data_IF_052281596486
#
_entry.id   IF_052281596486
#
_cell.length_a   1.000
_cell.length_b   1.000
_cell.length_c   1.000
_cell.angle_alpha   90.00
_cell.angle_beta   90.00
_cell.angle_gamma   90.00
#
_symmetry.space_group_name_H-M   'P 1'
#
loop_
_entity.id
_entity.type
_entity.pdbx_description
1 polymer ?
#
# COMPACT_ATOMS: atom_id res chain seq x y z
N UNK A 1 -20.24 -41.62 -3.41
CA UNK A 1 -20.11 -40.37 -4.04
C UNK A 1 -20.69 -38.99 -3.67
N UNK A 2 -21.43 -39.43 -3.91
CA UNK A 2 -22.85 -37.63 -2.88
C UNK A 2 -22.01 -37.37 -1.94
N UNK A 3 -22.16 -37.71 -1.10
CA UNK A 3 -21.69 -37.45 0.59
C UNK A 3 -20.15 -36.44 0.63
N UNK A 4 -19.56 -36.99 -0.30
CA UNK A 4 -17.80 -37.18 -0.36
C UNK A 4 -18.18 -35.59 -1.01
N UNK A 5 -18.41 -35.28 -1.72
CA UNK A 5 -18.84 -34.12 -2.30
C UNK A 5 -19.60 -32.94 -1.73
N UNK A 6 -20.63 -33.39 -0.74
CA UNK A 6 -21.22 -32.40 -0.45
C UNK A 6 -20.11 -31.70 0.87
N UNK A 7 -19.41 -33.46 1.40
CA UNK A 7 -18.58 -32.54 2.42
C UNK A 7 -17.54 -31.68 1.88
N UNK A 8 -17.46 -31.95 0.88
CA UNK A 8 -16.15 -30.96 -0.53
C UNK A 8 -16.98 -29.49 -0.57
N UNK A 9 -17.97 -29.31 -1.16
CA UNK A 9 -18.59 -28.16 -1.08
C UNK A 9 -18.59 -27.89 0.44
N UNK A 10 -19.12 -27.77 2.14
CA UNK A 10 -19.38 -27.23 2.87
C UNK A 10 -17.81 -26.64 3.19
N UNK A 11 -16.51 -28.01 3.40
CA UNK A 11 -15.51 -27.12 3.70
C UNK A 11 -15.17 -26.36 2.90
N UNK A 12 -14.84 -26.35 1.41
CA UNK A 12 -15.04 -25.04 0.44
C UNK A 12 -15.48 -23.86 0.63
N UNK A 13 -16.87 -23.66 1.18
CA UNK A 13 -17.73 -22.48 1.51
C UNK A 13 -17.43 -21.92 3.02
N UNK A 14 -17.06 -23.39 4.03
CA UNK A 14 -16.26 -22.62 4.86
C UNK A 14 -14.99 -21.76 5.05
N UNK A 15 -13.92 -22.78 4.05
CA UNK A 15 -12.91 -22.23 3.94
C UNK A 15 -12.69 -20.68 3.64
N UNK A 16 -13.82 -20.28 2.56
CA UNK A 16 -13.90 -18.63 1.82
C UNK A 16 -14.47 -17.65 2.57
N UNK A 17 -15.79 -18.33 3.70
CA UNK A 17 -16.33 -17.59 4.70
C UNK A 17 -15.49 -17.55 5.98
N UNK A 18 -14.20 -18.11 6.62
CA UNK A 18 -13.25 -18.19 7.65
C UNK A 18 -12.59 -16.57 7.01
N UNK A 19 -11.97 -17.07 5.74
CA UNK A 19 -11.17 -16.22 4.81
C UNK A 19 -11.70 -14.84 4.99
N UNK A 20 -12.82 -14.63 4.20
CA UNK A 20 -13.68 -13.58 3.99
C UNK A 20 -13.56 -12.68 5.51
N UNK A 21 -14.21 -13.34 6.60
CA UNK A 21 -14.39 -13.20 7.76
C UNK A 21 -13.15 -12.61 8.55
N UNK A 22 -11.79 -13.14 8.18
CA UNK A 22 -10.49 -12.61 8.87
C UNK A 22 -9.89 -11.63 8.54
N UNK A 23 -10.13 -11.64 6.90
CA UNK A 23 -9.76 -10.44 6.50
C UNK A 23 -10.10 -8.80 6.34
N UNK A 24 -11.73 -9.00 6.37
CA UNK A 24 -12.38 -8.04 6.39
C UNK A 24 -13.54 -7.53 7.61
N UNK A 25 -13.71 -8.57 8.40
CA UNK A 25 -14.29 -8.22 9.74
C UNK A 25 -13.89 -8.56 11.16
N UNK A 26 -12.65 -8.93 10.97
CA UNK A 26 -11.60 -8.80 11.83
C UNK A 26 -10.54 -8.07 12.06
N UNK A 27 -10.34 -7.11 12.91
CA UNK A 27 -9.23 -6.30 12.99
C UNK A 27 -8.01 -6.72 13.64
N UNK A 28 -7.45 -8.16 13.36
CA UNK A 28 -6.36 -8.10 13.91
C UNK A 28 -5.33 -8.81 13.33
N UNK A 29 -4.20 -8.60 13.77
CA UNK A 29 -3.31 -9.82 13.38
C UNK A 29 -3.10 -10.97 12.90
N UNK A 30 -3.96 -12.05 11.71
CA UNK A 30 -3.98 -13.05 11.66
C UNK A 30 -2.78 -13.50 11.56
N UNK A 31 -2.11 -14.37 12.33
CA UNK A 31 -0.43 -15.61 11.91
C UNK A 31 -0.59 -16.02 11.40
N UNK A 32 -1.69 -17.09 10.71
CA UNK A 32 -2.12 -17.97 9.74
C UNK A 32 -1.61 -18.15 8.94
N UNK A 33 -0.41 -19.08 8.33
CA UNK A 33 -0.19 -19.47 7.17
C UNK A 33 -0.60 -19.50 5.74
N UNK A 34 -1.54 -20.38 6.02
CA UNK A 34 -2.50 -20.83 4.71
C UNK A 34 -3.55 -19.99 4.79
N UNK A 35 -4.01 -18.82 3.85
CA UNK A 35 -4.80 -18.43 4.00
C UNK A 35 -5.37 -18.15 2.01
N UNK A 36 -6.40 -18.10 1.82
CA UNK A 36 -6.71 -17.53 0.75
C UNK A 36 -6.31 -16.71 -0.52
N UNK A 37 -6.43 -15.83 0.82
CA UNK A 37 -6.06 -14.28 0.25
C UNK A 37 -4.45 -14.02 0.22
N UNK A 38 -3.55 -14.49 1.55
CA UNK A 38 -2.17 -14.91 1.33
C UNK A 38 -1.81 -15.48 0.10
N UNK A 39 -2.11 -16.80 -0.31
CA UNK A 39 -1.65 -17.70 -1.92
C UNK A 39 -2.03 -16.54 -3.16
N UNK A 40 -3.62 -15.88 -2.98
CA UNK A 40 -4.07 -15.17 -3.89
C UNK A 40 -2.97 -14.02 -4.18
N UNK A 41 -2.60 -13.00 -3.47
CA UNK A 41 -1.24 -11.92 -3.43
C UNK A 41 -0.29 -12.26 -3.58
N UNK A 42 0.34 -13.51 -3.16
CA UNK A 42 1.53 -14.11 -3.91
C UNK A 42 1.48 -14.61 -4.97
N UNK A 43 0.54 -14.77 -5.95
CA UNK A 43 0.15 -15.55 -7.03
C UNK A 43 -0.39 -14.97 -8.05
N UNK A 44 -0.22 -13.72 -7.61
CA UNK A 44 -1.12 -12.50 -8.66
C UNK A 44 0.38 -11.34 -8.58
N UNK A 45 1.31 -11.44 -7.47
CA UNK A 45 2.11 -10.29 -7.33
C UNK A 45 3.38 -11.03 -8.52
N UNK A 46 4.31 -12.29 -8.90
CA UNK A 46 4.68 -12.87 -9.26
C UNK A 46 4.79 -12.52 -10.42
N UNK A 47 3.87 -12.40 -11.06
CA UNK A 47 3.70 -12.25 -13.12
C UNK A 47 3.63 -10.51 -13.01
N UNK A 48 2.73 -9.98 -11.89
CA UNK A 48 2.81 -8.25 -12.36
C UNK A 48 4.28 -8.02 -11.59
N UNK A 49 5.11 -8.22 -10.95
CA UNK A 49 6.51 -7.59 -10.86
C UNK A 49 7.39 -8.64 -11.85
N UNK A 50 7.36 -9.46 -12.42
CA UNK A 50 7.98 -9.97 -13.67
C UNK A 50 7.58 -8.99 -14.88
N UNK A 51 6.73 -8.77 -15.25
CA UNK A 51 5.95 -7.94 -16.35
C UNK A 51 6.50 -6.35 -15.67
N UNK A 52 6.52 -6.22 -14.57
CA UNK A 52 6.71 -4.66 -14.36
C UNK A 52 8.98 -4.63 -14.67
N UNK A 53 9.61 -5.52 -14.34
CA UNK A 53 10.49 -5.53 -14.39
C UNK A 53 11.33 -5.35 -16.21
N UNK A 54 9.89 -5.49 -17.19
CA UNK A 54 10.57 -5.51 -18.29
C UNK A 54 9.82 -3.85 -18.89
N UNK A 55 9.53 -3.20 -18.33
CA UNK A 55 8.76 -1.81 -18.54
C UNK A 55 10.18 -0.63 -17.83
N UNK A 56 10.91 -0.08 -18.95
CA UNK A 56 12.06 0.73 -18.98
C UNK A 56 11.94 2.49 -18.01
N UNK A 57 10.67 2.32 -18.47
CA UNK A 57 10.18 3.94 -18.48
C UNK A 57 9.73 4.30 -16.89
N UNK A 58 10.25 4.67 -15.97
CA UNK A 58 10.14 4.79 -14.75
C UNK A 58 8.74 5.18 -14.43
N UNK A 59 7.86 6.39 -14.88
CA UNK A 59 7.04 6.85 -14.88
C UNK A 59 5.58 5.90 -15.37
N UNK A 60 5.69 5.06 -16.41
CA UNK A 60 4.94 4.11 -17.20
C UNK A 60 4.90 2.53 -16.12
N UNK A 61 6.21 2.28 -15.18
CA UNK A 61 6.03 1.51 -14.56
C UNK A 61 5.42 1.67 -13.12
N UNK A 62 5.72 2.74 -12.70
CA UNK A 62 4.91 3.17 -11.38
C UNK A 62 3.45 3.40 -11.43
N UNK A 63 3.21 3.64 -12.69
CA UNK A 63 1.54 3.60 -13.13
C UNK A 63 1.10 2.15 -13.45
N UNK A 64 2.13 1.22 -14.12
CA UNK A 64 1.60 -0.30 -14.21
C UNK A 64 1.14 -0.51 -12.79
N UNK A 65 2.16 -0.30 -11.53
CA UNK A 65 1.99 -1.03 -10.52
C UNK A 65 1.05 -0.59 -9.20
N UNK A 66 0.89 1.41 -10.17
CA UNK A 66 -0.62 1.57 -9.31
C UNK A 66 -2.08 0.99 -9.60
N UNK A 67 -2.07 0.28 -10.33
CA UNK A 67 -3.31 -0.82 -10.37
C UNK A 67 -3.45 -2.05 -10.02
N UNK A 68 -2.41 -2.77 -9.19
CA UNK A 68 -2.21 -4.05 -9.24
C UNK A 68 -3.01 -3.92 -7.64
N UNK A 69 -3.23 -2.72 -6.37
CA UNK A 69 -3.69 -2.67 -5.44
C UNK A 69 -5.22 -2.87 -5.83
N UNK A 70 -5.84 -1.32 -6.31
CA UNK A 70 -7.31 -1.68 -6.45
C UNK A 70 -7.49 -2.41 -7.45
N UNK A 71 -7.22 -3.40 -8.48
CA UNK A 71 -7.35 -4.30 -9.04
C UNK A 71 -7.03 -5.81 -8.19
N UNK A 72 -6.30 -6.23 -7.85
CA UNK A 72 -5.94 -7.75 -7.15
C UNK A 72 -7.23 -7.07 -5.73
N UNK A 73 -7.84 -6.14 -4.88
CA UNK A 73 -8.59 -6.23 -4.36
C UNK A 73 -10.12 -6.88 -5.07
N UNK A 74 -10.54 -5.92 -6.14
CA UNK A 74 -12.02 -6.55 -6.93
C UNK A 74 -11.86 -8.32 -7.43
N UNK A 75 -10.57 -8.35 -8.23
CA UNK A 75 -10.09 -10.01 -8.17
C UNK A 75 -10.40 -10.74 -7.28
N UNK A 76 -9.53 -10.03 -5.89
CA UNK A 76 -9.87 -11.26 -4.37
C UNK A 76 -11.75 -11.46 -3.85
N UNK A 77 -12.08 -10.45 -4.10
CA UNK A 77 -13.55 -10.67 -3.82
C UNK A 77 -14.34 -11.34 -5.08
N UNK A 78 -14.35 -11.39 -6.39
CA UNK A 78 -14.52 -12.04 -7.70
C UNK A 78 -13.97 -13.71 -6.92
N UNK A 79 -13.06 -13.67 -6.90
CA UNK A 79 -12.09 -14.77 -6.32
C UNK A 79 -13.48 -16.02 -5.01
N UNK A 80 -13.73 -15.27 -4.48
CA UNK A 80 -14.43 -15.30 -3.17
C UNK A 80 -16.26 -16.23 -3.54
N UNK A 81 -16.17 -14.95 -4.64
CA UNK A 81 -17.46 -15.30 -4.78
C UNK A 81 -17.74 -16.38 -5.95
N UNK A 82 -17.06 -16.12 -7.02
CA UNK A 82 -16.66 -17.53 -7.80
C UNK A 82 -16.74 -18.69 -6.94
N UNK A 83 -16.01 -18.93 -5.73
CA UNK A 83 -15.54 -20.16 -4.67
C UNK A 83 -16.77 -20.42 -4.01
N UNK A 84 -17.44 -19.68 -3.50
CA UNK A 84 -18.76 -19.85 -2.86
C UNK A 84 -19.45 -20.19 -3.35
N UNK A 85 -19.89 -19.67 -4.70
CA UNK A 85 -20.74 -20.32 -6.13
C UNK A 85 -20.34 -21.61 -6.21
N UNK A 86 -19.53 -21.89 -6.34
CA UNK A 86 -18.80 -23.13 -6.39
C UNK A 86 -19.05 -24.15 -5.41
N UNK A 87 -18.74 -23.93 -4.47
CA UNK A 87 -18.66 -24.52 -3.18
C UNK A 87 -20.90 -24.55 -3.14
N UNK A 88 -21.42 -23.91 -3.01
CA UNK A 88 -22.87 -24.51 -3.27
C UNK A 88 -23.69 -25.08 -4.42
N UNK A 89 -22.83 -25.11 -5.28
CA UNK A 89 -22.52 -25.82 -6.51
C UNK A 89 -22.78 -27.93 -5.94
N UNK A 90 -21.37 -27.62 -5.46
CA UNK A 90 -21.35 -29.07 -5.26
C UNK A 90 -22.05 -29.07 -4.03
N UNK A 91 -22.74 -28.36 -3.21
CA UNK A 91 -23.35 -29.62 -2.34
C UNK A 91 -24.89 -29.44 -2.83
N UNK A 92 -24.87 -28.67 -3.62
CA UNK A 92 -26.65 -28.65 -4.72
C UNK A 92 -26.05 -30.45 -5.22
N UNK A 93 -25.28 -30.63 -6.17
CA UNK A 93 -24.57 -31.83 -6.64
C UNK A 93 -24.71 -33.06 -5.80
N UNK A 94 -23.89 -33.15 -4.41
CA UNK A 94 -24.28 -33.91 -3.74
C UNK A 94 -25.66 -34.07 -2.90
N UNK A 95 -26.41 -32.88 -2.91
CA UNK A 95 -28.00 -33.22 -2.40
C UNK A 95 -28.47 -34.24 -3.71
N UNK A 96 -27.79 -34.45 -4.69
CA UNK A 96 -28.93 -35.27 -5.63
C UNK A 96 -30.23 -34.66 -6.41
N UNK A 97 -31.03 -35.72 -6.66
CA UNK A 97 -31.91 -35.23 -8.40
C UNK A 97 -32.81 -34.55 -6.97
N UNK A 98 -32.52 -33.40 -6.98
CA UNK A 98 -34.00 -32.16 -5.58
C UNK A 98 -34.26 -30.88 -6.67
N UNK A 99 -34.15 -31.35 -8.18
CA UNK A 99 -34.12 -29.84 -8.46
C UNK A 99 -34.63 -29.84 -9.88
N UNK A 100 -35.79 -29.45 -10.06
CA UNK A 100 -36.86 -29.88 -11.52
C UNK A 100 -36.34 -28.90 -12.83
N UNK A 101 -35.46 -29.42 -13.96
CA UNK A 101 -35.30 -28.69 -14.77
C UNK A 101 -36.31 -29.36 -16.19
N UNK A 102 -37.02 -28.01 -16.73
CA UNK A 102 -38.19 -28.56 -17.57
C UNK A 102 -37.82 -29.47 -18.57
N UNK A 103 -37.70 -31.00 -18.40
CA UNK A 103 -37.30 -31.69 -19.28
C UNK A 103 -35.71 -32.47 -19.46
N UNK A 104 -34.88 -31.15 -19.01
CA UNK A 104 -33.05 -31.22 -19.56
C UNK A 104 -32.55 -31.91 -18.38
N UNK A 105 -31.24 -32.71 -18.41
CA UNK A 105 -30.62 -33.26 -18.12
C UNK A 105 -29.77 -32.21 -16.99
N UNK A 106 -30.21 -32.84 -15.59
CA UNK A 106 -28.97 -32.28 -14.79
C UNK A 106 -27.42 -32.01 -15.13
N UNK A 107 -26.76 -31.33 -15.23
CA UNK A 107 -25.59 -31.24 -16.02
C UNK A 107 -24.85 -30.37 -14.77
N UNK A 108 -23.46 -30.39 -14.38
CA UNK A 108 -22.32 -29.66 -12.88
C UNK A 108 -22.50 -28.29 -13.39
N UNK A 109 -22.85 -27.84 -14.95
CA UNK A 109 -22.75 -26.64 -15.44
C UNK A 109 -23.82 -25.37 -14.86
N UNK A 110 -25.31 -26.51 -14.86
CA UNK A 110 -26.16 -25.78 -14.62
C UNK A 110 -26.52 -25.95 -13.15
N UNK A 111 -26.27 -26.49 -12.74
CA UNK A 111 -25.99 -26.09 -11.14
C UNK A 111 -25.18 -25.05 -10.46
N UNK A 112 -23.64 -25.08 -11.32
CA UNK A 112 -22.98 -23.47 -11.44
C UNK A 112 -23.99 -22.44 -11.72
N UNK A 113 -24.68 -22.35 -12.96
CA UNK A 113 -26.05 -21.81 -13.08
C UNK A 113 -26.65 -20.73 -12.31
N UNK A 114 -27.33 -22.15 -11.45
CA UNK A 114 -28.68 -22.32 -10.81
C UNK A 114 -27.67 -21.38 -9.23
N UNK A 115 -26.72 -21.98 -9.33
CA UNK A 115 -26.08 -21.00 -7.65
C UNK A 115 -25.76 -19.73 -8.02
N UNK A 116 -25.25 -19.73 -8.82
CA UNK A 116 -24.84 -18.19 -9.44
C UNK A 116 -26.32 -17.06 -9.64
N UNK A 117 -27.49 -17.72 -10.53
CA UNK A 117 -28.13 -16.96 -9.90
C UNK A 117 -29.18 -16.66 -8.44
N UNK A 118 -29.26 -17.79 -7.56
CA UNK A 118 -29.70 -17.89 -6.14
C UNK A 118 -28.48 -16.94 -5.57
N UNK A 119 -27.32 -17.22 -5.47
CA UNK A 119 -26.39 -16.14 -4.53
C UNK A 119 -26.50 -14.79 -4.91
N UNK A 120 -26.39 -14.40 -6.39
CA UNK A 120 -26.90 -12.95 -7.43
C UNK A 120 -28.62 -12.97 -6.66
N UNK A 121 -28.87 -13.57 -6.14
CA UNK A 121 -30.78 -13.20 -6.61
C UNK A 121 -31.54 -12.88 -7.27
N UNK A 122 -30.94 -13.23 -8.48
CA UNK A 122 -31.32 -13.08 -9.58
C UNK A 122 -32.94 -13.50 -9.86
N UNK A 123 -32.45 -15.14 -9.68
CA UNK A 123 -33.86 -16.25 -9.34
C UNK A 123 -34.57 -16.21 -11.28
N UNK A 124 -34.01 -16.32 -12.01
CA UNK A 124 -35.04 -16.57 -13.25
C UNK A 124 -36.12 -17.65 -13.60
N UNK A 125 -35.76 -18.07 -12.42
CA UNK A 125 -37.01 -19.43 -12.50
C UNK A 125 -37.16 -20.82 -13.40
N UNK A 126 -35.85 -20.85 -14.31
CA UNK A 126 -36.10 -21.80 -15.10
C UNK A 126 -35.23 -23.16 -14.24
N UNK A 127 -34.88 -22.71 -13.42
CA UNK A 127 -33.77 -24.25 -12.36
C UNK A 127 -35.08 -23.90 -10.90
N UNK A 128 -35.38 -25.00 -10.34
CA UNK A 128 -36.33 -24.62 -9.43
C UNK A 128 -36.17 -25.87 -8.46
N UNK A 129 -36.09 -25.61 -6.92
CA UNK A 129 -35.51 -26.69 -5.85
C UNK A 129 -37.09 -27.22 -5.56
N UNK A 130 -36.73 -28.31 -5.65
CA UNK A 130 -38.07 -29.24 -5.26
C UNK A 130 -38.20 -29.71 -4.00
N UNK A 131 -37.08 -29.89 -3.45
CA UNK A 131 -36.88 -30.85 -2.26
C UNK A 131 -37.26 -29.47 -0.84
N UNK A 132 -37.46 -30.08 0.16
CA UNK A 132 -37.15 -29.26 1.41
C UNK A 132 -35.55 -28.56 1.66
N UNK A 133 -34.59 -29.71 1.39
CA UNK A 133 -32.93 -29.44 1.79
C UNK A 133 -32.61 -28.45 0.48
N UNK A 134 -32.99 -28.41 -0.66
CA UNK A 134 -32.82 -27.86 -1.41
C UNK A 134 -33.17 -25.67 -2.09
N UNK A 135 -34.65 -26.07 -0.88
CA UNK A 135 -35.43 -24.93 -0.90
C UNK A 135 -34.30 -23.99 0.51
N UNK A 136 -33.98 -25.04 1.65
CA UNK A 136 -33.36 -24.29 2.49
C UNK A 136 -31.65 -24.01 2.14
N UNK A 137 -31.22 -24.75 1.20
CA UNK A 137 -30.06 -24.20 0.60
C UNK A 137 -30.13 -23.12 -0.12
N UNK A 138 -31.25 -22.93 -0.52
CA UNK A 138 -31.25 -21.90 -1.63
C UNK A 138 -31.46 -20.41 -1.32
N UNK A 139 -32.29 -20.57 0.27
CA UNK A 139 -32.43 -19.42 0.79
C UNK A 139 -30.67 -19.20 1.81
N UNK A 140 -30.20 -20.12 2.15
CA UNK A 140 -29.11 -19.90 2.74
C UNK A 140 -28.21 -19.38 2.20
N UNK A 141 -27.93 -19.57 0.65
CA UNK A 141 -27.37 -19.41 -0.80
C UNK A 141 -27.34 -18.04 -0.33
N UNK A 142 -28.79 -17.43 -1.06
CA UNK A 142 -29.28 -16.05 -1.28
C UNK A 142 -28.51 -15.57 0.22
N UNK A 143 -29.30 -15.57 1.26
CA UNK A 143 -28.79 -14.99 2.32
C UNK A 143 -27.00 -14.69 2.17
N UNK A 144 -26.74 -15.27 2.06
CA UNK A 144 -24.83 -15.72 2.47
C UNK A 144 -24.81 -14.48 1.34
N UNK A 145 -24.81 -14.34 -0.05
CA UNK A 145 -24.82 -13.73 -0.97
C UNK A 145 -24.92 -12.27 -1.24
N UNK A 146 -26.55 -11.74 -0.19
CA UNK A 146 -26.66 -10.40 0.22
C UNK A 146 -25.62 -10.24 1.39
N UNK A 147 -25.20 -11.29 2.48
CA UNK A 147 -24.43 -10.80 3.75
C UNK A 147 -22.83 -10.79 2.79
N UNK A 148 -22.64 -11.10 1.60
CA UNK A 148 -21.54 -11.18 1.10
C UNK A 148 -21.36 -9.57 0.35
N UNK A 149 -22.80 -9.27 -0.13
CA UNK A 149 -22.50 -8.20 -0.83
C UNK A 149 -22.66 -6.89 0.38
N UNK A 150 -23.00 -6.38 1.29
CA UNK A 150 -23.28 -6.18 2.50
C UNK A 150 -21.64 -6.00 2.76
N UNK A 151 -21.43 -6.81 3.22
CA UNK A 151 -19.40 -6.69 3.55
C UNK A 151 -19.15 -6.19 2.34
N UNK A 152 -18.88 -6.41 1.35
CA UNK A 152 -18.17 -5.96 0.19
C UNK A 152 -18.15 -4.11 0.13
N UNK A 153 -19.69 -4.04 0.31
CA UNK A 153 -19.58 -2.37 0.63
C UNK A 153 -19.19 -1.99 1.56
N UNK A 154 -19.12 -2.59 2.52
CA UNK A 154 -18.52 -2.19 4.17
C UNK A 154 -17.24 -1.46 3.96
N UNK A 155 -16.55 -2.88 3.27
CA UNK A 155 -15.44 -2.91 3.22
C UNK A 155 -14.36 -1.54 2.39
N UNK A 156 -14.92 -1.74 1.01
CA UNK A 156 -13.96 -0.41 0.07
C UNK A 156 -14.15 0.58 0.45
N UNK A 157 -14.99 1.19 1.15
CA UNK A 157 -14.93 2.77 1.58
C UNK A 157 -14.17 2.56 2.92
N UNK A 158 -14.24 1.52 3.60
CA UNK A 158 -12.93 2.09 4.80
C UNK A 158 -11.68 1.39 4.26
N UNK A 159 -11.47 0.51 3.00
CA UNK A 159 -9.90 0.68 2.70
C UNK A 159 -9.65 2.36 2.01
N UNK A 160 -10.41 3.00 1.30
CA UNK A 160 -10.37 4.25 0.78
C UNK A 160 -10.40 4.76 1.42
N UNK A 161 -10.98 5.06 2.62
CA UNK A 161 -10.30 5.84 3.63
C UNK A 161 -9.43 6.11 4.69
N UNK A 162 -8.92 4.94 4.85
CA UNK A 162 -7.80 4.35 5.50
C UNK A 162 -6.06 4.73 4.64
N UNK A 163 -6.83 4.67 3.27
CA UNK A 163 -5.36 4.85 2.04
C UNK A 163 -5.94 6.71 2.02
N UNK A 164 -7.32 7.24 1.86
CA UNK A 164 -7.07 8.80 1.81
C UNK A 164 -6.54 9.40 3.23
N UNK A 165 -6.70 8.96 4.26
CA UNK A 165 -5.93 9.31 5.93
C UNK A 165 -4.17 9.22 5.87
N UNK A 166 -3.76 7.93 5.06
CA UNK A 166 -2.46 8.02 4.85
C UNK A 166 -1.92 9.02 3.76
N UNK A 167 -2.41 9.04 2.85
CA UNK A 167 -1.84 10.08 1.88
C UNK A 167 -1.72 11.38 2.37
N UNK A 168 -2.93 12.42 2.95
CA UNK A 168 -2.69 13.55 3.22
C UNK A 168 -1.36 14.00 3.74
N UNK A 169 -0.65 13.28 4.83
CA UNK A 169 0.38 13.47 5.77
C UNK A 169 1.44 13.42 4.26
N UNK A 170 1.49 12.35 3.42
CA UNK A 170 2.21 12.45 2.28
C UNK A 170 2.38 13.73 1.27
N UNK A 171 1.52 14.17 0.95
CA UNK A 171 1.25 15.17 0.19
C UNK A 171 1.70 16.33 0.98
N UNK A 172 1.61 16.18 2.27
CA UNK A 172 2.42 17.67 3.39
C UNK A 172 3.50 17.59 3.15
N UNK A 173 4.36 16.54 2.87
CA UNK A 173 5.58 16.18 3.15
C UNK A 173 6.13 16.97 1.78
N UNK A 174 5.34 17.06 0.54
CA UNK A 174 6.29 17.81 -0.18
C UNK A 174 7.00 18.67 -0.33
N UNK A 175 6.01 20.08 0.23
CA UNK A 175 6.14 21.30 0.63
C UNK A 175 7.33 21.19 1.82
N UNK A 176 7.58 20.15 2.74
CA UNK A 176 8.42 20.33 4.21
C UNK A 176 9.87 19.53 3.21
N UNK A 177 9.83 18.63 2.67
CA UNK A 177 11.04 18.05 2.13
C UNK A 177 11.43 17.30 0.83
N UNK A 178 10.55 17.71 -0.28
CA UNK A 178 10.55 17.69 -1.65
C UNK A 178 9.99 16.43 -1.66
N UNK A 179 10.45 16.16 -3.06
CA UNK A 179 9.67 15.26 -4.43
C UNK A 179 10.68 14.95 -5.19
N UNK A 180 11.06 13.69 -4.63
CA UNK A 180 10.95 12.99 -3.72
C UNK A 180 11.22 13.01 -2.50
N UNK A 181 10.75 12.78 -0.81
CA UNK A 181 11.18 13.43 0.32
C UNK A 181 12.69 13.21 0.80
N UNK A 182 13.64 14.20 1.62
CA UNK A 182 14.81 13.41 1.89
C UNK A 182 14.73 14.42 3.03
N UNK A 183 15.61 13.62 3.52
CA UNK A 183 15.88 14.14 5.27
C UNK A 183 17.04 15.42 5.85
N UNK A 184 17.50 15.43 4.41
CA UNK A 184 18.16 17.12 4.00
C UNK A 184 17.55 18.31 3.96
N UNK A 185 16.38 17.61 2.81
CA UNK A 185 15.60 18.80 2.44
C UNK A 185 14.61 18.99 3.46
N UNK A 186 14.44 18.27 4.18
CA UNK A 186 13.39 18.52 5.49
C UNK A 186 14.06 19.23 6.34
N UNK A 187 15.22 19.04 7.11
CA UNK A 187 16.32 19.83 7.79
C UNK A 187 16.43 21.16 7.16
N UNK A 188 16.95 20.83 6.18
CA UNK A 188 17.43 22.36 5.76
C UNK A 188 16.24 23.74 5.37
N UNK A 189 15.21 23.12 5.02
CA UNK A 189 14.44 23.99 4.83
C UNK A 189 13.72 24.65 6.44
N UNK A 190 13.67 24.25 7.65
CA UNK A 190 13.67 24.60 8.27
C UNK A 190 15.06 25.28 9.45
N UNK A 191 16.06 25.14 8.90
CA UNK A 191 17.20 25.93 9.16
C UNK A 191 17.55 27.16 9.93
N UNK A 192 16.70 28.23 9.95
CA UNK A 192 17.10 29.60 10.37
C UNK A 192 16.22 29.82 11.47
N UNK A 193 15.46 29.43 12.07
CA UNK A 193 14.41 30.17 13.16
C UNK A 193 14.59 29.49 14.28
N UNK A 194 14.24 30.02 15.64
CA UNK A 194 13.72 29.24 17.12
C UNK A 194 12.56 28.69 16.92
N UNK A 195 12.58 27.20 16.42
CA UNK A 195 11.57 26.48 16.08
C UNK A 195 11.52 24.91 16.56
N UNK A 196 12.19 24.90 17.35
CA UNK A 196 11.94 23.86 18.26
C UNK A 196 10.45 23.48 18.50
N UNK A 197 9.71 23.66 18.83
CA UNK A 197 8.23 23.93 18.75
C UNK A 197 7.16 23.45 17.40
N UNK A 198 7.93 23.91 16.73
CA UNK A 198 7.12 23.50 15.37
C UNK A 198 7.69 22.20 14.65
N UNK A 199 9.38 22.08 15.00
CA UNK A 199 9.75 20.68 14.56
C UNK A 199 9.51 19.42 15.19
N UNK A 200 8.96 19.88 16.54
CA UNK A 200 8.81 19.12 17.61
C UNK A 200 7.09 18.70 17.11
N UNK A 201 6.14 19.58 16.64
CA UNK A 201 5.01 19.53 16.11
C UNK A 201 4.91 18.35 15.01
N UNK A 202 5.91 18.85 14.48
CA UNK A 202 5.87 17.84 12.49
C UNK A 202 6.11 16.57 13.07
N UNK A 203 7.30 16.72 13.89
CA UNK A 203 7.43 14.80 14.70
C UNK A 203 6.56 14.54 14.92
N UNK A 204 6.22 15.00 15.81
CA UNK A 204 4.23 14.65 16.58
C UNK A 204 3.62 13.97 15.10
N UNK A 205 3.16 14.87 14.55
CA UNK A 205 2.59 14.59 13.57
C UNK A 205 2.67 13.11 12.61
N UNK A 206 3.89 13.10 12.60
CA UNK A 206 4.43 12.19 11.95
C UNK A 206 4.58 10.93 12.73
N UNK A 207 4.87 10.87 14.30
CA UNK A 207 4.40 9.90 15.19
C UNK A 207 3.17 9.05 15.33
N UNK A 208 2.11 10.23 15.08
CA UNK A 208 0.97 9.70 14.97
C UNK A 208 0.48 8.73 13.73
N UNK A 209 0.75 9.41 12.62
CA UNK A 209 0.92 8.90 11.16
C UNK A 209 1.53 7.83 11.58
N UNK A 210 2.82 7.64 11.82
CA UNK A 210 3.27 6.10 11.74
C UNK A 210 2.27 4.83 12.51
N UNK A 211 1.97 5.37 13.79
CA UNK A 211 1.02 4.47 14.41
C UNK A 211 -0.28 4.23 13.77
N UNK A 212 -0.77 4.92 12.46
CA UNK A 212 -2.11 4.88 11.69
C UNK A 212 -1.37 4.23 10.72
N UNK A 213 -0.51 4.22 9.84
CA UNK A 213 0.07 2.75 9.07
C UNK A 213 -0.11 2.01 9.27
N UNK A 214 0.88 1.59 10.66
CA UNK A 214 1.21 0.61 11.06
C UNK A 214 -0.50 -0.20 11.60
N UNK A 215 -1.18 0.28 11.76
CA UNK A 215 -2.85 -0.29 12.44
C UNK A 215 -3.20 -0.49 10.80
N UNK A 216 -3.30 0.46 10.32
CA UNK A 216 -4.13 0.49 8.99
C UNK A 216 -3.36 -0.87 8.23
N UNK A 217 -2.19 -0.94 7.89
CA UNK A 217 -1.51 -1.90 7.45
C UNK A 217 -1.79 -3.37 7.65
N UNK A 218 -1.54 -3.48 9.56
CA UNK A 218 -1.92 -4.54 9.80
C UNK A 218 -3.04 -5.16 9.48
N UNK A 219 -4.30 -3.99 10.20
CA UNK A 219 -5.70 -4.67 9.45
C UNK A 219 -5.85 -4.96 8.25
N UNK A 220 -5.43 -4.54 7.08
CA UNK A 220 -5.77 -4.05 5.67
C UNK A 220 -4.25 -4.64 4.78
N UNK A 221 -3.83 -5.80 5.02
CA UNK A 221 -2.97 -5.91 4.29
C UNK A 221 -2.53 -5.37 3.11
N UNK A 222 -3.76 -5.44 2.14
CA UNK A 222 -3.56 -5.14 0.76
C UNK A 222 -3.25 -3.73 0.67
N UNK A 223 -3.65 -2.80 1.60
CA UNK A 223 -3.11 -1.03 1.67
C UNK A 223 -1.40 -1.30 0.86
N UNK A 224 -0.79 -2.02 1.63
CA UNK A 224 1.01 -2.10 1.18
C UNK A 224 1.36 -1.79 -0.28
N UNK A 225 0.14 -2.48 -0.86
CA UNK A 225 0.32 -2.53 -3.20
C UNK A 225 -0.45 -1.54 -3.30
N UNK A 226 -1.35 -0.46 -2.36
CA UNK A 226 -1.79 0.43 -3.00
C UNK A 226 -0.73 1.75 -2.90
N UNK A 227 -0.26 2.41 -4.21
CA UNK A 227 0.50 3.33 -4.84
C UNK A 227 -0.03 4.44 -4.46
N UNK A 228 1.11 6.00 -3.59
CA UNK A 228 0.78 7.05 -3.42
C UNK A 228 0.18 7.80 -4.72
N UNK A 229 -0.06 8.50 -4.17
CA UNK A 229 -0.58 9.91 -6.01
C UNK A 229 0.10 10.18 -6.69
N UNK A 230 1.39 10.52 -6.05
CA UNK A 230 2.18 10.91 -6.59
C UNK A 230 3.41 9.84 -7.14
N UNK A 231 3.80 9.95 -8.61
CA UNK A 231 4.83 8.64 -8.56
C UNK A 231 5.99 8.92 -7.98
N UNK A 232 6.84 10.06 -7.53
CA UNK A 232 7.99 10.30 -7.13
C UNK A 232 7.54 10.44 -5.22
N UNK A 233 6.51 9.93 -5.21
CA UNK A 233 6.03 9.58 -3.60
C UNK A 233 5.69 8.39 -3.23
N UNK A 234 6.03 8.31 -1.81
CA UNK A 234 5.36 6.73 -1.42
C UNK A 234 5.31 6.81 -0.01
N UNK A 235 4.15 6.17 0.60
CA UNK A 235 4.31 5.59 1.92
C UNK A 235 5.59 5.25 2.66
N UNK A 236 6.48 4.41 1.84
CA UNK A 236 7.13 3.96 2.45
C UNK A 236 8.18 4.97 2.61
N UNK A 237 8.56 5.40 1.32
CA UNK A 237 9.51 6.62 1.31
C UNK A 237 9.51 7.98 2.23
N UNK A 238 8.18 8.24 2.22
CA UNK A 238 8.03 8.76 3.61
C UNK A 238 8.03 8.67 5.30
N UNK A 239 7.63 7.34 5.47
CA UNK A 239 8.40 6.58 6.35
C UNK A 239 9.83 6.39 6.46
N UNK A 240 10.70 6.24 5.90
CA UNK A 240 11.95 6.12 5.88
C UNK A 240 12.97 7.16 5.97
N UNK A 241 11.85 8.57 5.37
CA UNK A 241 13.08 10.17 5.37
C UNK A 241 12.60 10.36 6.94
N UNK A 242 11.27 10.03 7.42
CA UNK A 242 11.27 10.89 8.98
C UNK A 242 12.31 10.06 9.91
N UNK A 243 12.18 8.53 9.47
CA UNK A 243 13.42 7.43 10.35
C UNK A 243 15.15 8.13 10.60
N UNK A 244 15.19 8.39 9.02
CA UNK A 244 16.61 9.04 8.91
C UNK A 244 16.69 10.84 9.35
N UNK A 245 15.39 11.70 9.16
CA UNK A 245 15.57 13.13 9.54
C UNK A 245 15.49 12.76 11.47
N UNK A 246 14.67 11.82 11.71
CA UNK A 246 14.95 11.10 13.69
C UNK A 246 16.38 10.90 13.66
N UNK A 247 16.88 9.95 13.00
CA UNK A 247 17.85 9.60 13.25
C UNK A 247 19.52 10.77 13.55
N UNK A 248 18.99 12.05 12.46
CA UNK A 248 20.27 12.41 12.02
C UNK A 248 19.97 13.68 13.28
N UNK A 249 18.70 13.77 13.89
CA UNK A 249 18.60 14.55 15.51
C UNK A 249 18.86 14.09 16.49
N UNK A 250 18.67 12.96 16.66
CA UNK A 250 19.47 11.93 17.73
C UNK A 250 20.81 11.64 17.68
N UNK A 251 21.49 11.77 16.82
CA UNK A 251 22.90 11.27 16.45
C UNK A 251 23.39 12.90 16.52
N UNK A 252 22.84 14.02 16.40
CA UNK A 252 23.12 15.20 16.97
C UNK A 252 22.97 15.90 15.94
N UNK A 253 21.72 16.97 15.53
CA UNK A 253 21.94 18.18 15.48
C UNK A 253 22.08 19.34 15.94
N UNK A 254 23.13 20.76 15.41
CA UNK A 254 23.62 21.55 16.76
C UNK A 254 21.88 22.49 16.75
N UNK A 255 21.52 22.85 18.38
CA UNK A 255 20.75 23.67 18.93
C UNK A 255 19.01 23.22 18.49
N UNK A 256 19.06 21.55 18.27
CA UNK A 256 17.44 20.89 17.99
C UNK A 256 18.21 19.97 19.37
N UNK A 257 16.51 19.79 19.97
CA UNK A 257 16.56 18.59 20.98
C UNK A 257 16.29 17.50 20.52
N UNK A 258 16.09 16.68 21.17
CA UNK A 258 16.10 14.78 20.33
C UNK A 258 14.74 13.91 21.38
N UNK A 259 14.52 15.00 22.19
CA UNK A 259 13.30 14.58 23.06
C UNK A 259 12.01 13.89 21.98
N UNK A 260 11.49 14.53 21.51
CA UNK A 260 10.83 14.01 20.40
C UNK A 260 11.14 13.08 19.16
N UNK A 261 12.32 13.86 18.87
CA UNK A 261 12.76 12.51 17.02
C UNK A 261 12.96 11.49 18.49
N UNK A 262 13.49 10.93 19.45
CA UNK A 262 13.42 9.70 20.24
C UNK A 262 11.97 8.67 19.24
N UNK A 263 10.68 9.29 20.45
CA UNK A 263 9.58 8.75 20.17
C UNK A 263 8.97 8.63 18.91
N UNK A 264 9.33 9.71 17.60
CA UNK A 264 9.06 9.46 16.50
C UNK A 264 9.48 8.40 16.17
N UNK A 265 11.26 8.27 16.53
CA UNK A 265 11.81 7.52 15.37
C UNK A 265 11.63 5.58 16.66
N UNK A 266 11.26 5.92 17.19
CA UNK A 266 10.54 4.68 18.21
C UNK A 266 9.48 3.89 17.90
N UNK A 267 8.52 4.84 17.52
CA UNK A 267 6.75 4.38 16.76
C UNK A 267 7.37 3.97 15.13
N UNK A 268 8.30 5.05 14.21
CA UNK A 268 8.13 4.90 12.72
C UNK A 268 8.74 3.30 12.72
N UNK A 269 10.20 3.19 13.31
CA UNK A 269 10.90 2.01 14.00
C UNK A 269 9.99 0.69 14.01
N UNK A 270 9.02 0.79 15.15
CA UNK A 270 8.18 -0.22 15.60
C UNK A 270 7.19 -0.82 14.06
N UNK A 271 6.47 0.49 13.62
CA UNK A 271 6.22 0.30 12.17
C UNK A 271 6.69 -0.26 11.07
N UNK A 272 7.79 -0.17 10.73
CA UNK A 272 8.52 -0.22 9.42
C UNK A 272 9.04 -1.89 9.83
N UNK A 273 8.72 -2.29 11.24
CA UNK A 273 9.94 -3.79 11.71
C UNK A 273 8.81 -4.75 11.49
N UNK A 274 7.39 -3.97 11.91
CA UNK A 274 6.25 -4.96 12.15
C UNK A 274 5.77 -5.04 10.48
N UNK A 275 5.72 -4.02 9.95
CA UNK A 275 5.43 -4.19 8.02
C UNK A 275 5.95 -5.06 7.11
N UNK A 276 7.52 -4.68 7.84
CA UNK A 276 8.17 -6.19 6.80
C UNK A 276 7.82 -7.49 7.46
N UNK A 277 6.86 -7.56 8.22
CA UNK A 277 6.75 -9.19 8.60
C UNK A 277 4.81 -9.39 7.83
N UNK A 278 4.75 -8.37 7.87
CA UNK A 278 3.46 -8.06 7.43
C UNK A 278 3.75 -8.62 5.68
N UNK A 279 4.60 -7.97 5.08
CA UNK A 279 4.70 -8.04 3.53
C UNK A 279 5.85 -9.50 3.56
N UNK A 280 5.93 -9.91 4.18
CA UNK A 280 6.66 -11.14 4.64
C UNK A 280 8.12 -11.23 3.93
N UNK A 281 8.72 -9.84 3.82
CA UNK A 281 9.88 -9.55 3.50
C UNK A 281 11.18 -9.91 3.62
N UNK A 282 11.94 -10.49 3.25
CA UNK A 282 13.12 -11.05 3.68
C UNK A 282 14.51 -10.16 3.40
N UNK A 283 15.55 -10.27 4.88
CA UNK A 283 16.66 -9.36 4.69
C UNK A 283 17.83 -9.99 3.70
N UNK A 284 18.30 -9.07 3.43
CA UNK A 284 19.66 -9.01 2.46
C UNK A 284 20.51 -8.56 3.33
N UNK A 285 21.88 -9.02 3.40
CA UNK A 285 23.09 -8.79 3.78
C UNK A 285 23.79 -7.78 2.85
N UNK A 286 23.71 -8.17 1.69
CA UNK A 286 24.13 -7.20 0.67
C UNK A 286 23.47 -6.02 -0.12
N UNK A 287 22.92 -5.57 0.69
CA UNK A 287 22.12 -4.10 0.26
C UNK A 287 23.03 -3.55 0.84
N UNK A 288 22.71 -2.07 -1.02
CA UNK A 288 23.49 -1.00 -0.82
C UNK A 288 23.47 -0.17 0.54
N UNK A 289 24.81 0.14 0.90
CA UNK A 289 24.77 1.34 1.95
C UNK A 289 23.99 3.00 1.35
N UNK A 290 22.96 3.60 2.02
CA UNK A 290 22.25 4.09 1.39
C UNK A 290 22.80 6.23 2.01
N UNK A 291 23.68 5.98 2.35
CA UNK A 291 24.69 6.70 3.05
C UNK A 291 25.64 6.59 3.99
N UNK A 292 26.48 6.02 2.85
CA UNK A 292 27.96 6.08 2.32
C UNK A 292 28.60 6.98 2.96
N UNK A 293 30.24 7.12 3.65
CA UNK A 293 31.01 8.33 3.73
C UNK A 293 31.14 9.56 3.10
N UNK A 294 30.91 9.11 1.65
CA UNK A 294 31.09 10.50 0.69
C UNK A 294 29.88 11.41 0.65
N UNK A 295 28.83 9.95 0.86
CA UNK A 295 27.00 10.57 0.96
C UNK A 295 27.21 11.55 2.21
N UNK A 296 27.51 10.62 3.29
CA UNK A 296 27.21 11.53 3.88
C UNK A 296 28.01 13.28 4.31
N UNK A 297 29.18 13.35 4.02
CA UNK A 297 30.03 14.72 3.70
C UNK A 297 29.32 15.51 2.96
N UNK A 298 28.62 15.53 1.61
CA UNK A 298 28.29 15.75 0.96
C UNK A 298 26.74 16.63 1.97
N UNK A 299 25.77 15.59 2.29
CA UNK A 299 25.02 15.85 2.76
C UNK A 299 25.12 16.68 4.25
N UNK A 300 26.46 16.78 5.46
CA UNK A 300 26.77 17.62 6.17
C UNK A 300 26.93 19.09 5.34
N UNK A 301 27.76 18.71 4.14
CA UNK A 301 28.31 20.01 3.79
C UNK A 301 26.82 21.23 2.66
N UNK A 302 25.71 20.25 2.51
CA UNK A 302 24.27 20.69 2.16
C UNK A 302 23.50 20.94 3.29
N UNK A 303 23.52 20.94 4.44
CA UNK A 303 22.71 21.37 5.64
C UNK A 303 23.74 22.34 6.45
N UNK A 304 25.06 22.20 5.83
CA UNK A 304 25.62 23.49 6.75
C UNK A 304 25.85 24.91 5.75
N UNK A 305 25.19 24.82 4.51
CA UNK A 305 24.96 25.65 3.31
C UNK A 305 23.92 26.51 4.02
N UNK A 306 22.71 25.66 4.40
CA UNK A 306 21.24 25.89 4.99
C UNK A 306 21.51 26.48 6.64
N UNK A 307 22.30 26.73 7.11
CA UNK A 307 22.60 26.86 8.02
C UNK A 307 22.31 25.44 9.42
N UNK A 308 21.95 24.61 9.01
CA UNK A 308 21.93 23.22 9.76
C UNK A 308 23.43 22.72 10.05
N UNK A 309 23.97 22.71 11.21
CA UNK A 309 25.30 21.78 11.42
C UNK A 309 24.74 20.79 12.10
N UNK A 310 25.96 19.72 11.81
CA UNK A 310 25.77 18.39 12.78
C UNK A 310 26.96 18.17 13.19
N UNK A 311 26.39 17.32 14.31
CA UNK A 311 27.90 17.34 15.21
C UNK A 311 29.13 16.82 14.52
N UNK A 312 30.18 17.14 14.90
CA UNK A 312 31.08 16.45 14.03
C UNK A 312 31.82 15.69 15.36
N UNK A 313 32.90 14.52 14.36
CA UNK A 313 33.40 13.37 15.56
C UNK A 313 33.00 12.20 15.15
N UNK A 314 33.96 10.92 15.51
CA UNK A 314 33.73 9.56 15.13
C UNK A 314 32.10 9.22 16.30
N UNK A 315 32.03 9.73 17.26
CA UNK A 315 31.05 9.48 18.33
C UNK A 315 29.18 9.60 17.10
N UNK A 316 29.32 10.96 16.61
CA UNK A 316 28.33 11.12 15.89
C UNK A 316 27.80 10.07 14.69
N UNK A 317 29.35 9.73 14.24
CA UNK A 317 28.99 8.96 12.78
C UNK A 317 28.59 7.62 13.60
N UNK A 318 29.69 6.82 14.06
CA UNK A 318 29.04 5.90 14.91
C UNK A 318 27.92 5.72 15.85
N UNK A 319 26.67 6.56 16.21
CA UNK A 319 25.53 6.89 16.60
C UNK A 319 24.26 6.50 15.70
N UNK A 320 25.13 7.01 14.62
CA UNK A 320 24.20 7.39 13.19
C UNK A 320 24.18 5.68 12.74
N UNK A 321 24.96 5.45 12.78
CA UNK A 321 25.30 4.29 12.05
C UNK A 321 24.43 3.27 12.70
N UNK A 322 24.19 2.99 14.27
CA UNK A 322 23.75 2.06 14.91
C UNK A 322 22.11 2.47 14.54
N UNK A 323 21.58 3.97 14.69
CA UNK A 323 20.77 3.87 14.84
C UNK A 323 20.15 3.41 13.09
N UNK A 324 20.49 3.67 12.31
CA UNK A 324 20.15 3.25 10.85
C UNK A 324 20.36 1.83 10.80
N UNK A 325 21.15 0.87 11.28
CA UNK A 325 21.03 -0.15 11.27
C UNK A 325 19.74 -1.12 12.45
N UNK A 326 18.58 -0.12 13.04
CA UNK A 326 17.63 -0.92 13.62
C UNK A 326 16.62 -0.92 12.50
N UNK A 327 16.65 0.38 11.17
CA UNK A 327 15.82 0.10 10.61
C UNK A 327 15.32 -0.04 9.13
N UNK A 328 17.13 0.62 8.87
CA UNK A 328 16.90 0.16 7.07
C UNK A 328 17.07 -0.85 6.33
N UNK A 329 17.36 -2.07 6.67
CA UNK A 329 17.37 -3.01 6.28
C UNK A 329 15.57 -3.73 6.29
N UNK A 330 15.06 -2.77 7.27
CA UNK A 330 13.56 -3.41 7.23
C UNK A 330 13.02 -2.82 6.07
N UNK A 331 13.11 -1.02 5.91
CA UNK A 331 12.69 -0.34 4.71
C UNK A 331 12.86 -0.50 3.13
N UNK A 332 14.89 -1.51 3.14
CA UNK A 332 14.95 -1.81 2.23
C UNK A 332 14.31 -3.29 1.66
N UNK A 333 14.16 -4.13 2.58
CA UNK A 333 13.64 -5.70 2.03
C UNK A 333 11.86 -5.24 2.00
N UNK A 334 11.25 -3.82 2.28
CA UNK A 334 9.64 -3.78 2.29
C UNK A 334 10.16 -3.07 0.38
N UNK A 335 11.01 -2.46 0.56
CA UNK A 335 10.86 -1.46 -1.13
C UNK A 335 10.95 -2.75 -2.21
N UNK A 336 12.10 -3.63 -2.08
CA UNK A 336 12.40 -4.26 -2.60
C UNK A 336 11.37 -5.44 -2.71
N UNK A 337 10.77 -5.72 -1.98
CA UNK A 337 9.24 -6.74 -2.15
C UNK A 337 7.85 -6.17 -2.38
N UNK A 338 7.54 -5.05 -2.50
CA UNK A 338 6.66 -4.12 -2.66
C UNK A 338 7.40 -3.29 -4.24
N UNK A 339 8.53 -3.68 -4.58
CA UNK A 339 8.96 -2.22 -6.13
C UNK A 339 9.04 -1.09 -5.48
N UNK A 340 8.98 -0.40 -4.59
CA UNK A 340 9.22 0.40 -4.04
C UNK A 340 10.53 1.27 -4.21
N UNK A 341 10.75 2.19 -4.39
CA UNK A 341 11.92 3.07 -4.68
C UNK A 341 12.27 4.01 -3.20
N UNK A 342 13.23 3.78 -2.23
CA UNK A 342 13.48 4.63 -1.03
C UNK A 342 13.98 5.78 -1.72
N UNK A 343 13.69 6.99 -0.88
CA UNK A 343 14.39 8.15 -1.52
C UNK A 343 15.84 8.02 -0.92
N UNK A 344 17.02 8.59 -1.58
CA UNK A 344 18.14 8.96 -0.75
C UNK A 344 18.14 10.07 0.52
N UNK A 345 19.40 10.37 1.46
CA UNK A 345 19.39 10.87 2.13
C UNK A 345 19.62 12.45 1.60
N UNK A 346 19.69 12.83 0.17
CA UNK A 346 20.24 13.62 -0.21
C UNK A 346 20.22 13.52 -1.65
N UNK A 347 19.29 15.00 -2.60
CA UNK A 347 19.76 14.74 -4.12
C UNK A 347 20.62 15.55 -4.45
N UNK A 348 21.09 14.72 -5.64
CA UNK A 348 22.44 14.84 -6.21
C UNK A 348 22.38 16.20 -6.57
N UNK A 349 20.74 16.53 -7.14
CA UNK A 349 20.43 17.93 -8.17
C UNK A 349 19.60 18.66 -7.38
N UNK A 350 19.19 19.86 -7.18
CA UNK A 350 18.33 20.39 -6.79
C UNK A 350 16.86 19.97 -7.96
N UNK A 351 15.84 19.32 -6.94
CA UNK A 351 14.82 18.80 -8.28
C UNK A 351 13.53 20.24 -7.63
N UNK A 352 12.93 20.20 -8.70
CA UNK A 352 11.53 20.61 -8.35
C UNK A 352 10.33 20.03 -7.81
N UNK A 353 9.73 20.68 -6.53
CA UNK A 353 8.34 19.92 -5.83
C UNK A 353 7.85 20.30 -6.99
N UNK A 354 6.25 19.10 -6.51
CA UNK A 354 5.47 18.43 -7.12
C UNK A 354 4.24 20.02 -7.22
N UNK A 355 4.46 20.95 -6.13
CA UNK A 355 4.11 22.21 -6.16
C UNK A 355 4.35 23.45 -6.85
N UNK A 356 5.36 23.18 -7.41
CA UNK A 356 6.42 23.92 -8.36
C UNK A 356 5.79 23.37 -9.87
N UNK A 357 5.51 22.22 -10.19
CA UNK A 357 4.87 21.87 -11.36
C UNK A 357 3.70 21.97 -11.81
N UNK A 358 3.11 22.78 -12.28
CA UNK A 358 1.91 22.95 -12.87
C UNK A 358 1.81 23.09 -14.25
N UNK A 359 0.13 22.11 -14.79
CA UNK A 359 0.11 21.30 -16.18
C UNK A 359 0.54 22.44 -17.10
N UNK A 360 -0.08 24.14 -16.74
CA UNK A 360 0.17 24.71 -17.78
C UNK A 360 1.10 26.01 -17.40
N UNK A 361 1.99 25.70 -16.17
CA UNK A 361 2.87 27.11 -15.95
C UNK A 361 3.91 27.22 -16.71
N UNK A 362 4.34 26.11 -17.85
CA UNK A 362 5.09 26.56 -19.20
C UNK A 362 4.38 27.50 -20.13
N UNK A 363 3.06 27.73 -20.01
CA UNK A 363 2.08 28.07 -20.89
C UNK A 363 2.13 29.52 -20.49
N UNK A 364 1.85 29.65 -18.82
CA UNK A 364 1.64 30.97 -18.05
C UNK A 364 2.61 31.54 -18.30
N UNK A 365 3.96 30.99 -18.29
CA UNK A 365 5.23 31.65 -18.31
C UNK A 365 5.11 32.12 -19.43
N UNK A 366 5.01 30.92 -20.79
CA UNK A 366 4.88 32.05 -22.15
C UNK A 366 4.42 33.34 -22.09
N UNK A 367 3.08 32.91 -21.82
CA UNK A 367 2.50 34.61 -21.91
C UNK A 367 2.84 35.20 -21.15
N UNK A 368 3.64 35.25 -19.87
CA UNK A 368 4.07 36.29 -19.27
C UNK A 368 5.51 36.89 -20.30
N UNK A 369 5.88 36.01 -20.75
CA UNK A 369 7.36 36.40 -21.17
C UNK A 369 6.98 37.11 -23.11
N UNK A 370 5.56 36.37 -23.87
CA UNK A 370 5.14 37.38 -24.55
C UNK A 370 4.37 39.03 -24.31
N UNK A 371 4.16 38.99 -23.27
CA UNK A 371 3.80 40.39 -22.23
C UNK A 371 5.09 41.47 -22.11
N UNK A 372 5.91 40.83 -22.00
CA UNK A 372 7.33 41.41 -21.45
C UNK A 372 7.95 41.61 -23.30
N UNK A 373 7.58 41.21 -23.86
CA UNK A 373 7.99 41.53 -25.44
C UNK A 373 9.29 40.76 -25.62
N UNK A 374 9.42 39.68 -25.40
CA UNK A 374 9.89 38.54 -25.63
C UNK A 374 9.74 37.64 -26.68
N UNK A 375 10.60 36.90 -27.38
CA UNK A 375 9.98 35.75 -28.70
C UNK A 375 9.93 34.45 -27.57
N UNK A 376 8.48 33.85 -28.39
CA UNK A 376 8.43 32.18 -27.61
C UNK A 376 9.57 31.55 -28.00
N UNK A 377 10.10 30.30 -27.49
CA UNK A 377 11.12 29.16 -27.84
C UNK A 377 9.89 28.35 -27.95
N UNK A 378 10.40 27.44 -28.93
CA UNK A 378 9.48 26.34 -29.59
C UNK A 378 9.64 25.17 -28.65
N UNK A 379 8.70 24.04 -28.30
CA UNK A 379 8.31 23.26 -27.08
C UNK A 379 9.31 21.59 -27.49
N UNK A 380 9.15 21.44 -25.93
CA UNK A 380 9.81 20.08 -26.18
C UNK A 380 8.52 19.83 -25.16
N UNK A 381 8.58 18.05 -24.77
CA UNK A 381 7.35 17.50 -23.92
C UNK A 381 7.13 17.69 -22.90
N UNK A 382 5.91 17.93 -22.10
CA UNK A 382 5.84 17.78 -21.08
C UNK A 382 6.00 17.51 -20.20
N UNK A 383 6.63 17.25 -18.74
CA UNK A 383 6.95 16.45 -17.76
C UNK A 383 5.57 15.72 -16.94
N UNK A 384 5.48 14.45 -17.51
CA UNK A 384 3.93 13.98 -16.52
C UNK A 384 4.20 13.54 -15.31
N UNK A 385 4.25 14.56 -14.39
CA UNK A 385 4.53 14.29 -13.19
C UNK A 385 3.08 14.20 -12.00
N UNK A 386 2.41 13.58 -12.60
CA UNK A 386 0.79 12.97 -12.22
C UNK A 386 0.77 11.32 -12.66
#
# INVERSE_FOLDING_TARGET
MHIVITIIGLLVVFAVLLDAFETVVLPRRVRRQYRITSWFYRRTWVPWRKITTHIKSPSRRENFLGYFGPLSLLLLLGLWAVTLIFGFALLQYGAGEHVQLSGEPITFGRLIYHSGETFFTLGYGDIVPTSPIARALAVIEAGMGFGFLGTVIGYLPTIYTAFSRREVQISLLDARAGSPPTAAELLGRFGNRPQQLEFDQILREWERWSGEVLESHISYPPLGFFRSQHSNQSWLGALTTILDTSALIIAGVDNLRSDQAKVTFAMARHAVVDLAQVTKSTYDPMHPDRLPAEELARLRQALAGRNVKLKEGSEFEEKLKHLRSLYEPYSQSIARTLLINLPPWIHSEKKKDNWEAGPWDRAIQAKSLVVLGQPSVRQPKADEHF
#
